data_IF_676053309833
#
_entry.id   IF_676053309833
#
_cell.length_a   1.000
_cell.length_b   1.000
_cell.length_c   1.000
_cell.angle_alpha   90.00
_cell.angle_beta   90.00
_cell.angle_gamma   90.00
#
_symmetry.space_group_name_H-M   'P 1'
#
loop_
_entity.id
_entity.type
_entity.pdbx_description
1 polymer ?
#
# COMPACT_ATOMS: atom_id res chain seq x y z
N UNK A 1 -6.88 -2.11 -15.00
CA UNK A 1 -6.88 -1.26 -13.68
C UNK A 1 -5.28 -1.25 -12.96
N UNK A 2 -5.19 0.19 -12.31
CA UNK A 2 -3.75 0.19 -12.19
C UNK A 2 -3.55 -0.77 -11.03
N UNK A 3 -2.37 -1.41 -10.64
CA UNK A 3 -1.93 -1.69 -8.91
C UNK A 3 -1.16 -1.14 -8.27
N UNK A 4 -1.68 -0.86 -7.09
CA UNK A 4 -1.19 0.50 -6.66
C UNK A 4 -0.81 -0.30 -5.28
N UNK A 5 0.12 -0.06 -4.73
CA UNK A 5 0.69 -0.68 -2.99
C UNK A 5 1.40 0.05 -2.02
N UNK A 6 0.15 0.77 -1.00
CA UNK A 6 1.00 0.88 -0.11
C UNK A 6 1.51 0.66 0.67
N UNK A 7 2.64 0.65 1.09
CA UNK A 7 3.65 0.31 2.21
C UNK A 7 3.56 1.31 3.58
N UNK A 8 3.09 1.31 4.82
CA UNK A 8 3.40 1.85 5.74
C UNK A 8 4.21 1.44 6.54
N UNK A 9 5.24 2.61 6.98
CA UNK A 9 6.36 2.24 7.72
C UNK A 9 6.03 2.87 9.10
N UNK A 10 5.13 3.23 9.46
CA UNK A 10 5.35 4.63 10.44
C UNK A 10 3.48 4.56 10.97
N UNK A 11 3.26 4.84 11.79
CA UNK A 11 1.91 4.80 11.92
C UNK A 11 1.17 5.78 11.85
N UNK A 12 -0.37 6.26 12.11
CA UNK A 12 -1.33 7.53 11.93
C UNK A 12 0.12 8.31 11.03
N UNK A 13 -0.11 8.07 9.23
CA UNK A 13 0.04 9.07 8.33
C UNK A 13 -1.06 9.14 8.20
N UNK A 14 -1.22 10.65 8.53
CA UNK A 14 -2.70 11.47 7.50
C UNK A 14 -2.79 11.63 5.93
N UNK A 15 -1.43 11.71 5.84
CA UNK A 15 -1.32 12.09 4.33
C UNK A 15 -1.95 10.94 3.21
N UNK A 16 -0.77 9.76 3.89
CA UNK A 16 -0.88 8.72 3.27
C UNK A 16 -2.15 7.85 2.94
N UNK A 17 -3.25 8.41 4.07
CA UNK A 17 -4.66 7.50 4.24
C UNK A 17 -5.63 8.77 3.56
N UNK A 18 -4.94 9.55 3.51
CA UNK A 18 -5.81 10.64 2.55
C UNK A 18 -5.63 10.27 1.25
N UNK A 19 -4.31 9.84 0.65
CA UNK A 19 -4.22 9.64 -0.81
C UNK A 19 -4.80 8.17 -1.02
N UNK A 20 -4.83 7.27 -0.15
CA UNK A 20 -5.00 5.76 -0.74
C UNK A 20 -6.75 6.07 -0.67
N UNK A 21 -7.36 7.02 0.23
CA UNK A 21 -9.09 6.86 0.02
C UNK A 21 -9.42 7.45 -1.50
N UNK A 22 -8.10 8.40 -1.93
CA UNK A 22 -8.56 8.86 -3.18
C UNK A 22 -8.33 8.05 -4.21
N UNK A 23 -7.40 7.37 -3.97
CA UNK A 23 -7.14 6.22 -4.91
C UNK A 23 -7.86 5.55 -4.77
N UNK A 24 -8.16 4.73 -3.69
CA UNK A 24 -9.76 3.65 -3.80
C UNK A 24 -10.88 4.13 -4.31
N UNK A 25 -11.28 5.19 -4.37
CA UNK A 25 -12.37 5.63 -5.09
C UNK A 25 -12.22 6.05 -6.75
N UNK A 26 -11.03 5.59 -6.82
CA UNK A 26 -10.90 6.03 -8.81
C UNK A 26 -10.99 4.34 -9.04
N UNK A 27 -12.27 4.19 -10.15
CA UNK A 27 -11.96 2.58 -10.52
C UNK A 27 -11.54 1.94 -11.44
N UNK A 28 -10.21 3.04 -11.59
CA UNK A 28 -9.21 2.45 -12.68
C UNK A 28 -8.22 1.87 -11.75
N UNK A 29 -8.14 2.45 -10.45
CA UNK A 29 -7.00 1.95 -9.56
C UNK A 29 -7.72 0.93 -8.52
N UNK A 30 -6.39 -0.44 -8.41
CA UNK A 30 -6.74 -1.46 -7.37
C UNK A 30 -5.68 -0.87 -5.90
N UNK A 31 -6.10 -0.92 -5.11
CA UNK A 31 -5.63 0.00 -3.84
C UNK A 31 -5.00 -1.19 -2.75
N UNK A 32 -3.95 -1.53 -2.85
CA UNK A 32 -3.33 -2.56 -1.33
C UNK A 32 -2.56 -1.87 -0.29
N UNK A 33 -2.82 -2.08 0.75
CA UNK A 33 -2.04 -1.55 1.82
C UNK A 33 -1.80 -2.60 2.79
N UNK A 34 -0.15 -2.87 3.19
CA UNK A 34 1.02 -3.42 3.28
C UNK A 34 1.37 -2.92 4.72
N UNK A 35 1.16 -3.41 6.36
CA UNK A 35 1.55 -2.23 7.21
C UNK A 35 2.75 -3.59 7.84
N UNK A 36 4.13 -2.41 8.14
CA UNK A 36 5.28 -2.69 8.68
C UNK A 36 5.47 -2.65 9.55
N UNK A 37 4.79 -2.25 10.60
CA UNK A 37 4.57 -1.46 12.01
C UNK A 37 4.22 -2.62 12.50
N UNK A 38 3.94 -3.90 12.39
CA UNK A 38 3.67 -4.95 13.01
C UNK A 38 4.78 -5.73 13.20
N UNK A 39 4.62 -6.46 14.57
CA UNK A 39 5.84 -7.28 15.31
C UNK A 39 6.59 -8.38 14.29
N UNK A 40 5.82 -8.88 13.67
CA UNK A 40 5.87 -9.92 12.38
C UNK A 40 5.89 -9.32 10.93
N UNK A 41 6.25 -8.91 10.41
CA UNK A 41 5.72 -8.62 8.65
C UNK A 41 5.83 -9.41 8.21
N UNK A 42 5.42 -10.20 7.54
CA UNK A 42 5.33 -11.04 6.09
C UNK A 42 5.97 -10.33 5.01
N UNK A 43 7.28 -11.10 5.69
CA UNK A 43 8.11 -9.94 3.85
C UNK A 43 8.31 -10.50 2.98
N UNK A 44 7.94 -12.24 2.39
CA UNK A 44 7.61 -13.00 1.69
C UNK A 44 6.60 -12.53 0.86
N UNK A 45 5.20 -12.44 1.55
CA UNK A 45 4.02 -12.16 1.57
C UNK A 45 4.35 -10.39 0.78
N UNK A 46 4.94 -9.65 1.39
CA UNK A 46 5.86 -8.02 0.96
C UNK A 46 6.30 -8.56 -0.63
N UNK A 47 6.94 -8.95 -0.72
CA UNK A 47 7.77 -9.42 -1.81
C UNK A 47 7.08 -9.61 -2.84
N UNK A 48 5.91 -10.75 -2.80
CA UNK A 48 5.27 -10.79 -4.33
C UNK A 48 4.08 -9.10 -4.51
N UNK A 49 3.56 -8.90 -3.59
CA UNK A 49 2.92 -7.82 -3.51
C UNK A 49 3.69 -6.40 -4.48
N UNK A 50 4.83 -6.64 -3.81
CA UNK A 50 5.76 -5.38 -5.11
C UNK A 50 5.62 -5.50 -6.10
N UNK A 51 6.00 -7.30 -6.90
CA UNK A 51 6.16 -7.44 -8.19
C UNK A 51 5.24 -7.50 -8.62
N UNK A 52 3.77 -7.58 -8.45
CA UNK A 52 2.84 -7.46 -8.33
C UNK A 52 2.35 -6.41 -8.74
N UNK A 53 2.57 -5.18 -8.11
CA UNK A 53 2.24 -3.81 -8.31
C UNK A 53 2.60 -2.89 -9.31
N UNK A 54 1.86 -2.05 -10.28
CA UNK A 54 2.15 -0.93 -11.19
C UNK A 54 3.11 -0.46 -10.88
N UNK A 55 2.49 0.47 -9.27
CA UNK A 55 2.72 1.71 -8.60
C UNK A 55 3.04 1.25 -7.17
N UNK A 56 4.19 1.94 -6.59
CA UNK A 56 4.57 1.92 -5.35
C UNK A 56 4.62 3.05 -4.18
N UNK A 57 4.33 3.06 -3.22
CA UNK A 57 4.12 4.49 -2.20
C UNK A 57 4.62 4.00 -1.02
N UNK A 58 5.58 4.34 -0.28
CA UNK A 58 6.13 4.21 1.04
C UNK A 58 6.19 5.18 1.92
N UNK A 59 5.28 5.19 3.21
CA UNK A 59 5.14 5.82 3.90
C UNK A 59 5.37 6.02 5.37
#
# INVERSE_FOLDING_TARGET
>A
MRRILHIRTRPDDALAQTVATQQRADAQCQVETVDLTVPEPDYDALLESIFDADSIEVW
#
